data_IF_156997148794
#
_entry.id   IF_156997148794
#
_cell.length_a   1.000
_cell.length_b   1.000
_cell.length_c   1.000
_cell.angle_alpha   90.00
_cell.angle_beta   90.00
_cell.angle_gamma   90.00
#
_symmetry.space_group_name_H-M   'P 1'
#
loop_
_entity.id
_entity.type
_entity.pdbx_description
1 polymer ?
#
# COMPACT_ATOMS: atom_id res chain seq x y z
N UNK A 1 16.59 25.77 -25.83
CA UNK A 1 15.90 25.23 -24.01
C UNK A 1 15.17 24.53 -23.80
N UNK A 2 13.95 24.42 -24.84
CA UNK A 2 13.15 23.05 -24.41
C UNK A 2 14.04 21.86 -24.97
N UNK A 3 14.95 21.55 -25.83
CA UNK A 3 15.79 20.59 -26.41
C UNK A 3 16.61 19.97 -25.18
N UNK A 4 17.01 21.18 -24.71
CA UNK A 4 17.99 21.14 -23.41
C UNK A 4 17.76 20.71 -22.09
N UNK A 5 16.31 20.95 -21.66
CA UNK A 5 15.67 20.63 -19.99
C UNK A 5 15.53 18.79 -20.93
N UNK A 6 14.81 18.14 -22.51
CA UNK A 6 14.78 17.06 -22.59
C UNK A 6 16.11 16.04 -22.86
N UNK A 7 17.07 16.46 -23.23
CA UNK A 7 18.03 16.09 -22.82
C UNK A 7 18.91 15.66 -21.29
N UNK A 8 18.11 16.79 -20.61
CA UNK A 8 18.49 16.72 -19.31
C UNK A 8 17.76 15.87 -18.25
N UNK A 9 16.58 15.61 -18.78
CA UNK A 9 15.65 14.64 -17.96
C UNK A 9 15.68 13.45 -18.63
N UNK A 10 16.18 12.80 -19.88
CA UNK A 10 16.74 11.51 -20.23
C UNK A 10 18.16 11.43 -19.54
N UNK A 11 18.95 12.04 -19.02
CA UNK A 11 19.92 11.97 -18.59
C UNK A 11 19.54 12.24 -16.91
N UNK A 12 18.26 11.82 -16.81
CA UNK A 12 18.15 11.64 -15.13
C UNK A 12 18.05 12.77 -14.30
N UNK A 13 18.47 13.80 -14.98
CA UNK A 13 17.99 14.96 -13.60
C UNK A 13 16.16 15.45 -13.47
N UNK A 14 15.92 15.59 -12.30
CA UNK A 14 14.92 15.76 -12.08
C UNK A 14 14.48 17.33 -12.33
N UNK A 15 13.22 17.70 -13.01
CA UNK A 15 12.89 18.23 -13.60
C UNK A 15 12.31 19.66 -13.25
N UNK A 16 12.84 20.21 -12.10
CA UNK A 16 13.63 21.26 -11.67
C UNK A 16 15.28 21.72 -11.58
N UNK A 17 16.13 20.33 -11.97
CA UNK A 17 17.41 20.78 -12.06
C UNK A 17 17.53 20.85 -13.65
N UNK A 18 16.07 20.50 -14.97
CA UNK A 18 16.36 20.52 -15.68
C UNK A 18 16.05 21.79 -16.54
N UNK A 19 14.70 22.52 -16.18
CA UNK A 19 14.86 24.01 -15.51
C UNK A 19 15.91 24.67 -15.07
N UNK A 20 16.53 24.46 -14.38
CA UNK A 20 17.47 25.24 -14.04
C UNK A 20 18.78 25.54 -14.68
N UNK A 21 19.22 24.19 -15.69
CA UNK A 21 20.51 23.94 -16.07
C UNK A 21 19.79 24.36 -17.57
N UNK A 22 18.85 24.68 -17.92
CA UNK A 22 18.27 24.92 -18.86
C UNK A 22 17.76 26.94 -18.87
N UNK A 23 17.73 27.37 -17.91
CA UNK A 23 17.66 28.78 -17.75
C UNK A 23 18.72 29.30 -17.35
N UNK A 24 20.16 28.66 -16.75
CA UNK A 24 21.04 29.48 -16.84
C UNK A 24 21.96 29.08 -18.53
N UNK A 25 21.62 28.53 -18.72
CA UNK A 25 22.48 28.10 -20.27
C UNK A 25 21.78 28.65 -21.70
N UNK A 26 20.24 28.69 -21.22
CA UNK A 26 19.21 29.74 -21.87
C UNK A 26 19.63 31.03 -22.20
N UNK A 27 19.18 31.56 -23.17
CA UNK A 27 18.93 32.73 -23.46
C UNK A 27 17.66 33.48 -24.06
N UNK A 28 17.21 34.36 -23.76
CA UNK A 28 15.74 35.14 -24.12
C UNK A 28 14.63 34.58 -22.67
N UNK A 29 13.12 35.13 -23.41
CA UNK A 29 12.30 35.38 -22.55
C UNK A 29 11.87 33.84 -21.52
N UNK A 30 12.27 32.55 -22.55
CA UNK A 30 11.94 31.24 -21.76
C UNK A 30 12.69 31.17 -20.56
N UNK A 31 14.26 31.35 -21.02
CA UNK A 31 15.18 31.12 -19.69
C UNK A 31 14.82 32.17 -18.59
N UNK A 32 14.76 33.39 -18.81
CA UNK A 32 14.24 33.77 -17.49
C UNK A 32 13.07 33.72 -16.98
N UNK A 33 11.79 33.23 -17.62
CA UNK A 33 10.61 32.18 -16.93
C UNK A 33 10.87 31.19 -15.94
N UNK A 34 11.89 30.22 -16.83
CA UNK A 34 12.38 29.13 -16.35
C UNK A 34 12.94 29.44 -14.64
N UNK A 35 13.98 30.55 -15.04
CA UNK A 35 14.63 31.19 -13.82
C UNK A 35 13.85 31.44 -12.73
N UNK A 36 12.59 32.36 -12.92
CA UNK A 36 11.55 32.64 -12.47
C UNK A 36 10.61 31.39 -11.67
N UNK A 37 10.33 31.04 -12.43
CA UNK A 37 9.54 29.61 -11.68
C UNK A 37 10.19 28.72 -10.59
N UNK A 38 11.58 28.99 -10.48
CA UNK A 38 12.33 28.49 -9.50
C UNK A 38 12.26 29.44 -8.06
N UNK A 39 12.54 30.52 -9.01
CA UNK A 39 12.48 31.48 -7.83
C UNK A 39 11.31 31.73 -6.74
N UNK A 40 10.15 31.19 -7.50
CA UNK A 40 8.46 31.32 -7.09
C UNK A 40 8.85 30.09 -5.96
N UNK A 41 9.00 29.07 -6.11
CA UNK A 41 9.28 27.69 -5.50
C UNK A 41 10.13 28.57 -4.34
N UNK A 42 11.51 28.77 -4.60
CA UNK A 42 12.37 29.10 -3.57
C UNK A 42 11.70 30.35 -2.37
N UNK A 43 11.08 31.27 -2.75
CA UNK A 43 10.44 31.95 -2.04
C UNK A 43 8.86 31.44 -0.93
N UNK A 44 8.51 29.88 -1.92
CA UNK A 44 7.33 29.29 -0.75
C UNK A 44 6.34 29.24 -1.55
N UNK A 45 6.42 28.83 -2.95
CA UNK A 45 4.99 28.72 -3.68
C UNK A 45 5.24 27.09 -4.16
N UNK A 46 3.97 27.00 -4.36
CA UNK A 46 3.80 25.00 -4.55
C UNK A 46 4.26 24.99 -5.74
N UNK A 47 4.66 23.93 -6.03
CA UNK A 47 5.53 23.63 -7.44
C UNK A 47 4.31 23.63 -8.07
N UNK A 48 3.03 23.27 -8.16
CA UNK A 48 1.66 22.86 -8.83
C UNK A 48 1.54 24.19 -9.45
N UNK A 49 1.55 25.51 -8.41
CA UNK A 49 1.07 26.84 -8.53
C UNK A 49 2.06 27.12 -9.50
N UNK A 50 3.32 27.32 -9.19
CA UNK A 50 4.56 27.76 -9.75
C UNK A 50 4.06 26.99 -11.31
N UNK A 51 4.05 26.06 -11.20
CA UNK A 51 4.28 25.12 -13.18
C UNK A 51 3.17 25.79 -13.80
N UNK A 52 1.73 25.98 -13.07
CA UNK A 52 0.46 26.51 -13.60
C UNK A 52 1.17 27.76 -14.09
N UNK A 53 1.33 28.59 -13.22
CA UNK A 53 1.77 30.05 -13.73
C UNK A 53 3.18 30.27 -14.61
N UNK A 54 3.70 29.33 -14.78
CA UNK A 54 4.64 29.01 -16.03
C UNK A 54 3.91 28.95 -17.18
N UNK A 55 3.11 28.18 -16.79
CA UNK A 55 2.50 27.88 -18.38
C UNK A 55 1.21 28.62 -18.71
N UNK A 56 0.93 29.88 -17.77
CA UNK A 56 0.01 31.16 -17.96
C UNK A 56 0.77 31.76 -18.55
N UNK A 57 2.34 32.19 -18.19
CA UNK A 57 2.77 32.89 -18.63
C UNK A 57 3.27 32.70 -20.09
N UNK A 58 3.91 31.61 -20.18
CA UNK A 58 4.51 31.10 -21.53
C UNK A 58 3.61 30.74 -22.59
N UNK A 59 3.40 31.96 -23.89
CA UNK A 59 2.78 31.22 -24.96
C UNK A 59 3.10 30.23 -25.95
N UNK A 60 3.77 28.93 -25.74
CA UNK A 60 4.47 28.04 -26.16
C UNK A 60 3.66 27.12 -25.99
N UNK A 61 2.38 26.42 -26.60
CA UNK A 61 1.84 25.47 -26.41
C UNK A 61 2.32 23.46 -25.99
N UNK A 62 3.55 23.45 -26.55
CA UNK A 62 4.38 22.53 -26.41
C UNK A 62 4.99 22.22 -24.33
N UNK A 63 5.83 23.52 -24.71
CA UNK A 63 5.76 23.68 -22.83
C UNK A 63 4.85 23.55 -22.36
N UNK A 64 3.35 24.26 -22.45
CA UNK A 64 2.32 24.03 -22.02
C UNK A 64 2.12 22.42 -21.02
N UNK A 65 2.02 22.08 -22.38
CA UNK A 65 1.66 20.40 -22.45
C UNK A 65 2.48 19.70 -21.41
N UNK A 66 3.94 19.85 -21.69
CA UNK A 66 4.73 19.17 -20.88
C UNK A 66 4.64 19.67 -19.64
N UNK A 67 4.69 20.63 -19.08
CA UNK A 67 4.18 21.60 -18.23
C UNK A 67 2.96 20.48 -17.31
N UNK A 68 2.06 20.46 -17.59
CA UNK A 68 1.36 20.03 -17.38
C UNK A 68 0.93 18.65 -16.94
N UNK A 69 1.47 17.79 -18.22
CA UNK A 69 2.24 16.40 -18.00
C UNK A 69 3.03 16.21 -16.67
N UNK A 70 3.91 16.73 -16.13
CA UNK A 70 4.69 16.94 -15.21
C UNK A 70 3.61 17.11 -13.53
N UNK A 71 2.66 17.94 -13.69
CA UNK A 71 1.98 18.30 -12.55
C UNK A 71 0.99 16.82 -12.73
N UNK A 72 0.84 16.12 -13.61
CA UNK A 72 -0.16 15.34 -13.02
C UNK A 72 0.52 14.10 -12.57
N UNK A 73 1.72 13.99 -13.32
CA UNK A 73 2.72 12.85 -12.83
C UNK A 73 2.76 13.46 -11.30
N UNK A 74 3.23 14.47 -10.32
CA UNK A 74 3.59 15.06 -9.06
C UNK A 74 2.35 14.47 -9.01
N UNK A 75 1.15 14.81 -8.79
CA UNK A 75 -0.16 14.85 -8.55
C UNK A 75 -0.86 13.03 -7.93
N UNK A 76 -0.64 12.73 -9.65
CA UNK A 76 -1.28 11.24 -9.24
C UNK A 76 -0.40 10.12 -8.77
N UNK A 77 0.95 10.12 -9.11
CA UNK A 77 2.63 9.66 -8.46
C UNK A 77 2.18 9.70 -7.15
N UNK A 78 2.29 11.03 -6.44
CA UNK A 78 1.88 11.22 -4.83
C UNK A 78 0.36 10.02 -4.11
N UNK A 79 -0.26 10.32 -5.09
CA UNK A 79 -1.99 9.76 -4.44
C UNK A 79 -1.70 8.42 -5.06
N UNK A 80 -1.31 7.35 -5.89
CA UNK A 80 -1.13 6.15 -6.10
C UNK A 80 -0.21 5.37 -5.15
N UNK A 81 1.07 6.19 -4.55
CA UNK A 81 1.69 6.38 -3.97
C UNK A 81 1.64 5.48 -2.62
N UNK A 82 0.54 6.89 -1.63
CA UNK A 82 -0.69 6.81 -0.79
C UNK A 82 -1.15 6.03 -0.93
N UNK A 83 -1.71 5.43 -2.30
CA UNK A 83 -3.15 4.39 -1.91
C UNK A 83 -2.30 3.07 -1.82
N UNK A 84 -1.02 3.11 -2.58
CA UNK A 84 -0.23 1.52 -2.48
C UNK A 84 0.21 1.23 -1.06
N UNK A 85 0.80 2.31 -0.20
CA UNK A 85 1.17 1.88 1.07
C UNK A 85 -0.20 1.53 2.09
N UNK A 86 -1.37 2.48 2.46
CA UNK A 86 -2.62 1.59 2.37
C UNK A 86 -2.79 0.36 2.24
N UNK A 87 -2.49 0.23 1.28
CA UNK A 87 -3.46 -1.65 0.62
C UNK A 87 -1.98 -1.92 0.72
N UNK A 88 -0.35 -2.00 1.08
CA UNK A 88 0.42 -2.89 1.35
C UNK A 88 0.78 -3.30 3.17
N UNK A 89 -0.12 -2.31 4.32
CA UNK A 89 -0.43 -2.23 5.37
C UNK A 89 -1.84 -2.63 5.69
N UNK A 90 -2.93 -3.03 4.60
CA UNK A 90 -3.74 -3.94 4.76
C UNK A 90 -3.34 -5.47 4.68
N UNK A 91 -2.54 -5.91 3.38
CA UNK A 91 -2.04 -6.60 3.01
C UNK A 91 -1.59 -7.67 4.27
N UNK A 92 -0.63 -6.92 5.21
CA UNK A 92 0.29 -7.02 6.18
C UNK A 92 -0.47 -7.75 7.69
N UNK A 93 -1.73 -6.98 7.47
CA UNK A 93 -2.71 -7.46 8.65
C UNK A 93 -3.57 -8.84 8.19
N UNK A 94 -3.41 -8.73 7.29
CA UNK A 94 -4.56 -9.98 6.41
C UNK A 94 -3.77 -11.34 6.59
N UNK A 95 -2.27 -11.43 6.39
CA UNK A 95 -1.27 -12.37 6.34
C UNK A 95 -1.53 -12.49 7.69
N UNK A 96 -1.40 -11.39 8.65
CA UNK A 96 -1.34 -12.53 10.13
C UNK A 96 -2.57 -13.12 10.59
N UNK A 97 -3.53 -12.64 9.95
CA UNK A 97 -5.16 -12.63 10.38
C UNK A 97 -5.21 -14.51 10.09
N UNK A 98 -4.52 -14.57 8.44
CA UNK A 98 -4.73 -16.23 7.98
C UNK A 98 -4.37 -17.00 9.07
N UNK A 99 -2.92 -16.47 9.50
CA UNK A 99 -2.58 -17.33 10.14
C UNK A 99 -2.97 -17.43 11.73
N UNK A 100 -3.35 -16.30 11.92
CA UNK A 100 -4.12 -16.55 13.45
C UNK A 100 -5.64 -17.52 13.40
N UNK A 101 -6.12 -17.34 12.47
CA UNK A 101 -7.47 -18.18 12.18
C UNK A 101 -6.92 -19.88 11.89
N UNK A 102 -5.66 -20.01 11.56
CA UNK A 102 -5.50 -21.14 11.53
C UNK A 102 -5.37 -21.96 12.63
N UNK A 103 -4.75 -21.42 13.63
CA UNK A 103 -4.64 -21.10 14.75
C UNK A 103 -5.32 -21.72 15.62
N UNK A 104 -6.56 -20.90 15.57
CA UNK A 104 -7.89 -20.71 15.85
C UNK A 104 -9.01 -22.00 15.52
N UNK A 105 -8.33 -23.15 14.71
CA UNK A 105 -8.64 -23.80 14.24
C UNK A 105 -8.57 -25.14 15.57
N UNK A 106 -7.42 -25.03 16.14
CA UNK A 106 -6.79 -26.19 16.68
C UNK A 106 -7.67 -27.18 17.95
N UNK A 107 -8.01 -25.77 18.74
CA UNK A 107 -9.20 -25.98 19.74
C UNK A 107 -10.11 -27.13 19.02
N UNK A 108 -11.14 -27.29 18.29
CA UNK A 108 -12.04 -28.10 17.64
C UNK A 108 -11.52 -29.67 17.45
N UNK A 109 -10.24 -29.54 16.47
CA UNK A 109 -9.60 -30.59 16.42
C UNK A 109 -9.25 -31.58 17.65
N UNK A 110 -8.73 -30.87 18.62
CA UNK A 110 -8.21 -31.58 19.93
C UNK A 110 -9.47 -32.21 21.11
N UNK A 111 -10.53 -31.41 21.08
CA UNK A 111 -11.75 -31.65 21.52
C UNK A 111 -12.49 -33.17 21.07
N UNK A 112 -12.35 -33.37 19.78
CA UNK A 112 -12.97 -34.18 19.15
C UNK A 112 -12.70 -35.75 19.50
N UNK A 113 -11.28 -36.10 19.88
CA UNK A 113 -10.60 -36.98 20.59
C UNK A 113 -10.93 -37.18 21.91
N UNK A 114 -10.57 -36.10 22.37
CA UNK A 114 -11.14 -36.29 23.79
C UNK A 114 -11.94 -36.58 24.28
N UNK A 115 -13.34 -35.91 23.44
CA UNK A 115 -14.44 -36.68 23.29
C UNK A 115 -14.78 -38.63 23.20
N UNK A 116 -14.00 -39.14 21.90
CA UNK A 116 -13.94 -39.72 21.81
C UNK A 116 -13.51 -41.37 22.80
N UNK A 117 -12.38 -41.08 23.39
CA UNK A 117 -11.68 -41.94 23.97
C UNK A 117 -12.25 -41.59 25.39
N UNK A 118 -12.81 -40.49 26.34
CA UNK A 118 -13.05 -40.31 27.69
C UNK A 118 -14.68 -40.65 27.53
N UNK A 119 -15.20 -40.43 26.80
CA UNK A 119 -16.94 -40.91 26.68
C UNK A 119 -16.92 -42.33 27.14
N UNK A 120 -16.46 -43.52 25.83
CA UNK A 120 -16.83 -44.65 26.09
C UNK A 120 -16.24 -45.11 27.63
N UNK A 121 -14.96 -44.40 27.59
CA UNK A 121 -14.64 -45.34 29.23
C UNK A 121 -15.20 -44.81 29.98
N UNK A 122 -15.79 -43.67 30.38
CA UNK A 122 -16.84 -43.01 31.25
C UNK A 122 -17.82 -43.84 31.40
N UNK A 123 -18.58 -44.13 30.00
CA UNK A 123 -19.62 -45.13 29.94
C UNK A 123 -19.13 -46.83 30.93
N UNK A 124 -18.24 -47.32 30.19
CA UNK A 124 -18.23 -48.59 30.51
C UNK A 124 -17.52 -48.41 32.65
N UNK A 125 -16.76 -47.54 32.83
CA UNK A 125 -16.82 -47.25 34.13
C UNK A 125 -17.86 -47.15 35.15
N UNK A 126 -18.97 -46.31 34.68
CA UNK A 126 -20.40 -46.37 35.45
C UNK A 126 -21.45 -47.56 35.52
N UNK A 127 -21.50 -47.77 33.88
CA UNK A 127 -22.91 -48.73 33.47
C UNK A 127 -22.43 -50.03 33.54
N UNK A 128 -20.67 -50.48 33.09
CA UNK A 128 -20.31 -52.22 33.43
C UNK A 128 -20.57 -52.31 34.96
N UNK A 129 -20.26 -52.11 36.35
CA UNK A 129 -20.54 -51.86 37.55
C UNK A 129 -22.11 -52.45 37.27
N UNK A 130 -23.06 -51.60 37.13
CA UNK A 130 -24.42 -51.64 37.41
C UNK A 130 -24.83 -52.52 36.34
N UNK A 131 -24.83 -52.87 35.18
CA UNK A 131 -25.13 -54.00 34.26
C UNK A 131 -24.89 -55.76 35.00
N UNK A 132 -23.19 -55.71 35.10
CA UNK A 132 -22.88 -56.41 35.95
C UNK A 132 -23.55 -56.98 37.29
N UNK A 133 -24.32 -56.11 38.26
CA UNK A 133 -25.33 -56.13 39.37
C UNK A 133 -26.44 -56.70 39.07
N UNK A 134 -26.91 -56.17 37.82
CA UNK A 134 -28.19 -56.95 37.63
C UNK A 134 -28.46 -57.65 36.60
N UNK A 135 -27.05 -58.69 35.97
CA UNK A 135 -27.61 -59.47 35.63
C UNK A 135 -26.84 -60.80 36.57
N UNK A 136 -26.36 -60.77 37.50
CA UNK A 136 -26.10 -61.37 38.84
C UNK A 136 -27.60 -61.35 39.41
N UNK A 137 -27.72 -60.41 40.09
CA UNK A 137 -29.51 -60.78 41.01
C UNK A 137 -30.14 -60.96 40.24
N UNK A 138 -30.73 -61.06 38.33
CA UNK A 138 -31.39 -61.58 37.97
C UNK A 138 -31.21 -63.37 37.48
N UNK A 139 -30.00 -63.44 37.29
CA UNK A 139 -29.60 -65.10 37.78
C UNK A 139 -29.57 -65.33 38.90
N UNK A 140 -29.56 -64.83 40.21
CA UNK A 140 -29.79 -66.07 41.42
C UNK A 140 -31.18 -65.99 42.00
N UNK A 141 -32.54 -65.52 41.08
CA UNK A 141 -33.20 -65.64 40.94
C UNK A 141 -34.11 -67.28 40.63
#
# INVERSE_FOLDING_TARGET
TLDQMLISVEAGLGFEGAMARAGENGKGPLAEELVRTLQDMQVGRSRRESYQALAERTNIPELRSFVQAVVQADTYGIAISRVLRIQAKVMRIKRRQRAEEKAMKLPVMILFPLLFFIFPVLFIAILGPAVINTVVTFSSQ
#
